data_IF_965862686805
#
_entry.id   IF_965862686805
#
_cell.length_a   1.000
_cell.length_b   1.000
_cell.length_c   1.000
_cell.angle_alpha   90.00
_cell.angle_beta   90.00
_cell.angle_gamma   90.00
#
_symmetry.space_group_name_H-M   'P 1'
#
loop_
_entity.id
_entity.type
_entity.pdbx_description
1 polymer ?
#
# COMPACT_ATOMS: atom_id res chain seq x y z
N UNK A 1 6.21 5.49 11.67
CA UNK A 1 4.89 6.45 12.39
C UNK A 1 3.66 5.50 12.38
N UNK A 2 2.60 5.79 13.09
CA UNK A 2 1.46 5.29 13.33
C UNK A 2 -0.02 5.70 12.09
N UNK A 3 -0.94 4.73 12.57
CA UNK A 3 -2.12 4.69 11.38
C UNK A 3 -2.58 6.07 11.03
N UNK A 4 -2.57 6.67 12.11
CA UNK A 4 -3.58 8.09 11.91
C UNK A 4 -2.90 8.73 11.69
N UNK A 5 -1.58 9.03 11.43
CA UNK A 5 -0.39 9.90 10.93
C UNK A 5 -0.35 9.50 9.27
N UNK A 6 -0.23 8.47 8.83
CA UNK A 6 -0.64 7.84 7.51
C UNK A 6 -1.28 9.26 6.52
N UNK A 7 -2.77 9.47 6.66
CA UNK A 7 -2.89 10.42 6.07
C UNK A 7 -2.52 11.69 5.64
N UNK A 8 -1.62 12.30 6.62
CA UNK A 8 -1.24 13.55 6.44
C UNK A 8 0.24 13.35 6.11
N UNK A 9 1.08 12.06 6.07
CA UNK A 9 2.20 12.12 5.62
C UNK A 9 1.96 11.72 4.37
N UNK A 10 1.20 10.95 3.83
CA UNK A 10 1.09 10.54 2.33
C UNK A 10 0.55 11.68 1.73
N UNK A 11 -0.10 12.61 2.35
CA UNK A 11 -0.48 13.81 1.12
C UNK A 11 1.00 14.80 1.20
N UNK A 12 2.05 14.65 2.51
CA UNK A 12 2.89 15.69 1.74
C UNK A 12 4.19 14.89 1.10
N UNK A 13 3.86 13.21 1.39
CA UNK A 13 5.22 12.22 0.66
C UNK A 13 4.56 12.50 -1.17
N UNK A 14 3.52 12.64 -1.27
CA UNK A 14 2.73 12.52 -2.63
C UNK A 14 3.06 13.80 -2.97
N UNK A 15 2.66 14.94 -3.02
CA UNK A 15 2.96 16.20 -2.93
C UNK A 15 4.49 16.28 -3.47
N UNK A 16 5.58 15.85 -2.51
CA UNK A 16 7.07 15.72 -2.74
C UNK A 16 7.65 15.03 -4.32
N UNK A 17 6.78 13.86 -4.31
CA UNK A 17 7.37 12.78 -5.31
C UNK A 17 6.43 13.07 -6.99
N UNK A 18 5.51 13.97 -6.63
CA UNK A 18 5.11 14.22 -7.96
C UNK A 18 5.97 15.55 -8.41
N UNK A 19 6.07 16.31 -7.12
CA UNK A 19 7.25 17.65 -7.71
C UNK A 19 8.80 17.06 -7.99
N UNK A 20 9.33 16.01 -7.49
CA UNK A 20 10.41 15.49 -8.00
C UNK A 20 10.59 14.97 -9.49
N UNK A 21 9.26 14.15 -9.79
CA UNK A 21 8.69 13.62 -11.02
C UNK A 21 9.69 14.60 -12.19
N UNK A 22 8.09 15.23 -11.66
CA UNK A 22 8.23 16.68 -13.14
C UNK A 22 9.37 17.11 -12.93
N UNK A 23 10.17 17.55 -11.89
CA UNK A 23 11.90 18.20 -11.84
C UNK A 23 12.55 17.58 -12.72
N UNK A 24 12.40 15.70 -12.69
CA UNK A 24 13.14 15.17 -13.46
C UNK A 24 13.05 14.31 -14.87
N UNK A 25 11.56 15.03 -15.00
CA UNK A 25 10.81 14.94 -16.50
C UNK A 25 10.03 13.42 -16.44
N UNK A 26 10.58 12.81 -15.30
CA UNK A 26 9.51 11.41 -15.64
C UNK A 26 8.51 11.19 -15.54
N UNK A 27 8.15 10.31 -16.03
CA UNK A 27 6.43 10.09 -16.54
C UNK A 27 6.26 8.72 -15.54
N UNK A 28 5.18 9.13 -14.88
CA UNK A 28 4.46 8.49 -14.08
C UNK A 28 3.97 7.83 -14.63
N UNK A 29 4.07 6.19 -14.57
CA UNK A 29 3.47 5.13 -15.14
C UNK A 29 2.78 4.25 -13.97
N UNK A 30 2.23 4.60 -12.91
CA UNK A 30 1.01 3.41 -12.52
C UNK A 30 0.93 4.14 -11.36
N UNK A 31 0.02 3.54 -10.49
CA UNK A 31 -0.72 3.86 -9.30
C UNK A 31 0.07 4.37 -8.09
N UNK A 32 0.05 5.51 -7.13
CA UNK A 32 0.49 5.43 -6.11
C UNK A 32 0.31 4.58 -5.26
N UNK A 33 1.56 3.82 -4.36
CA UNK A 33 1.27 2.59 -3.77
C UNK A 33 1.86 3.49 -2.09
N UNK A 34 1.64 2.16 -1.08
CA UNK A 34 2.42 2.21 -0.24
C UNK A 34 3.27 0.60 0.27
N UNK A 35 4.15 1.05 0.67
CA UNK A 35 5.48 -0.59 0.70
C UNK A 35 5.61 -0.66 2.39
N UNK A 36 4.76 -1.60 3.35
CA UNK A 36 5.00 -1.91 4.95
C UNK A 36 5.74 -3.15 4.84
N UNK A 37 6.60 -2.60 6.14
CA UNK A 37 7.66 -4.31 6.45
C UNK A 37 6.84 -4.15 7.71
N UNK A 38 6.59 -5.54 7.82
CA UNK A 38 5.69 -6.08 9.47
C UNK A 38 4.85 -5.09 9.80
N UNK A 39 3.97 -5.47 9.06
CA UNK A 39 2.42 -4.83 9.71
C UNK A 39 2.03 -4.31 11.00
N UNK A 40 1.62 -3.04 11.26
CA UNK A 40 1.71 -3.15 12.71
C UNK A 40 -0.09 -3.69 13.09
N UNK A 41 0.06 -4.38 14.63
CA UNK A 41 -1.01 -5.49 15.34
C UNK A 41 -1.67 -4.72 15.83
N UNK A 42 -1.73 -3.22 15.92
CA UNK A 42 -2.94 -2.76 15.80
C UNK A 42 -2.62 -1.05 15.44
N UNK A 43 -3.65 -0.12 16.06
CA UNK A 43 -3.33 1.29 15.43
C UNK A 43 -2.55 2.07 16.09
N UNK A 44 -1.87 1.86 17.41
CA UNK A 44 -1.09 2.52 17.83
C UNK A 44 0.56 2.55 17.30
N UNK A 45 0.65 0.98 17.03
CA UNK A 45 2.22 0.86 17.18
C UNK A 45 3.01 1.50 16.08
N UNK A 46 4.02 2.07 16.07
CA UNK A 46 4.50 2.44 15.08
C UNK A 46 5.47 1.36 14.17
N UNK A 47 5.67 1.67 12.77
CA UNK A 47 5.65 0.47 11.79
C UNK A 47 6.18 1.73 10.76
N UNK A 48 7.33 1.19 10.08
CA UNK A 48 7.94 1.77 8.54
C UNK A 48 7.13 1.25 7.59
N UNK A 49 6.62 2.43 6.79
CA UNK A 49 6.23 2.60 5.39
C UNK A 49 6.53 3.78 4.87
N UNK A 50 7.06 2.78 3.45
CA UNK A 50 7.42 3.43 2.27
C UNK A 50 6.32 4.28 1.51
N UNK A 51 6.00 5.40 0.83
CA UNK A 51 5.11 6.41 -0.22
C UNK A 51 6.33 5.65 -1.51
N UNK A 52 5.16 5.38 -2.11
CA UNK A 52 6.16 4.87 -3.91
C UNK A 52 5.10 5.15 -5.02
N UNK A 53 6.00 6.13 -5.67
CA UNK A 53 5.41 6.78 -7.34
C UNK A 53 5.64 6.08 -8.27
N UNK A 54 5.21 5.10 -9.30
CA UNK A 54 5.99 4.83 -10.04
C UNK A 54 6.24 5.45 -11.14
N UNK A 55 6.98 5.04 -11.33
CA UNK A 55 7.58 6.04 -12.69
C UNK A 55 8.36 5.11 -13.63
N UNK A 56 8.53 5.82 -15.06
CA UNK A 56 9.24 5.13 -16.16
C UNK A 56 10.53 5.27 -16.24
N UNK A 57 11.51 4.87 -15.33
CA UNK A 57 12.61 5.25 -15.41
C UNK A 57 13.29 3.87 -14.89
N UNK A 58 14.80 3.40 -16.02
CA UNK A 58 15.40 2.36 -15.33
C UNK A 58 16.44 2.67 -14.28
N UNK A 59 16.57 3.63 -13.80
CA UNK A 59 17.32 4.53 -12.60
C UNK A 59 16.46 3.53 -11.68
N UNK A 60 17.38 3.11 -10.75
CA UNK A 60 17.02 2.73 -9.21
C UNK A 60 16.37 4.00 -8.23
N UNK A 61 15.86 3.81 -7.67
CA UNK A 61 15.05 2.10 -6.73
C UNK A 61 13.66 1.46 -7.56
N UNK A 62 13.79 0.38 -7.55
CA UNK A 62 12.82 -0.71 -8.39
C UNK A 62 12.29 -1.10 -7.08
N UNK A 63 10.45 -1.66 -7.04
CA UNK A 63 10.59 -2.14 -6.10
C UNK A 63 10.61 -3.54 -6.26
N UNK A 64 11.37 -4.68 -5.53
CA UNK A 64 11.40 -6.30 -6.04
C UNK A 64 10.07 -6.73 -6.46
N UNK A 65 9.79 -8.10 -7.13
CA UNK A 65 8.76 -9.02 -6.98
C UNK A 65 8.58 -9.19 -5.86
N UNK A 66 7.24 -9.45 -5.77
CA UNK A 66 6.39 -9.89 -4.21
C UNK A 66 5.41 -10.52 -4.75
N UNK A 67 5.61 -12.12 -4.54
CA UNK A 67 4.77 -13.27 -4.16
C UNK A 67 3.79 -13.31 -3.31
N UNK A 68 2.66 -12.74 -3.69
CA UNK A 68 1.68 -12.26 -2.89
C UNK A 68 0.15 -13.43 -2.87
N UNK A 69 -0.45 -13.26 -1.95
CA UNK A 69 -1.94 -12.84 -2.28
C UNK A 69 -2.55 -11.52 -2.25
N UNK A 70 -3.72 -11.76 -3.02
CA UNK A 70 -4.13 -10.07 -3.55
C UNK A 70 -6.13 -10.30 -2.95
N UNK A 71 -5.81 -8.79 -2.51
CA UNK A 71 -7.52 -8.38 -2.85
C UNK A 71 -7.89 -6.98 -3.09
N UNK A 72 -8.98 -6.97 -4.26
CA UNK A 72 -9.43 -5.57 -4.21
C UNK A 72 -10.36 -4.75 -3.40
N UNK A 73 -10.10 -4.09 -2.72
CA UNK A 73 -10.88 -3.46 -1.70
C UNK A 73 -11.67 -2.38 -2.40
N UNK A 74 -12.66 -1.99 -2.61
CA UNK A 74 -13.98 -0.60 -2.96
C UNK A 74 -14.41 -0.31 -1.40
N UNK A 75 -14.36 1.11 -1.39
CA UNK A 75 -15.35 1.33 -0.49
C UNK A 75 -14.28 2.72 0.55
N UNK A 76 -14.83 3.18 1.49
CA UNK A 76 -14.36 4.14 2.35
C UNK A 76 -13.16 3.38 3.47
N UNK A 77 -12.36 4.26 3.82
CA UNK A 77 -10.91 3.68 4.74
C UNK A 77 -11.52 3.46 5.78
N UNK A 78 -12.87 4.01 6.26
CA UNK A 78 -12.84 3.35 7.83
C UNK A 78 -13.05 1.79 7.85
N UNK A 79 -13.32 1.05 6.33
CA UNK A 79 -13.44 -0.45 6.56
C UNK A 79 -12.14 -1.39 5.81
N UNK A 80 -11.51 -0.48 5.14
CA UNK A 80 -10.17 -1.03 4.35
C UNK A 80 -9.82 -2.08 5.48
N UNK A 81 -9.62 -1.84 7.10
CA UNK A 81 -8.58 -2.57 7.66
C UNK A 81 -9.82 -3.95 8.05
N UNK A 82 -11.08 -4.00 8.16
CA UNK A 82 -12.06 -5.22 8.27
C UNK A 82 -12.52 -5.88 7.36
N UNK A 83 -12.50 -4.96 5.87
CA UNK A 83 -13.37 -6.01 4.86
C UNK A 83 -12.31 -6.15 3.22
N UNK A 84 -11.20 -5.10 3.91
CA UNK A 84 -9.77 -5.59 3.37
C UNK A 84 -8.64 -6.23 3.95
N UNK A 85 -7.65 -5.66 4.60
CA UNK A 85 -6.79 -6.70 5.32
C UNK A 85 -7.29 -7.06 5.63
N UNK A 86 -8.22 -7.71 7.17
CA UNK A 86 -8.59 -8.42 7.42
C UNK A 86 -9.14 -9.74 7.21
N UNK A 87 -10.19 -9.54 6.00
CA UNK A 87 -10.58 -10.74 5.42
C UNK A 87 -9.32 -10.99 4.85
N UNK A 88 -8.40 -10.65 3.97
CA UNK A 88 -7.68 -11.20 3.11
C UNK A 88 -6.67 -12.17 4.61
N UNK A 89 -6.01 -11.67 5.33
CA UNK A 89 -5.65 -12.29 6.25
C UNK A 89 -6.20 -13.36 6.76
N UNK A 90 -7.54 -13.73 6.90
CA UNK A 90 -8.45 -15.16 7.20
C UNK A 90 -8.20 -15.55 5.94
N UNK A 91 -7.99 -15.33 5.15
CA UNK A 91 -8.22 -16.45 3.72
C UNK A 91 -7.10 -16.99 3.98
N UNK A 92 -6.10 -16.42 4.24
CA UNK A 92 -4.33 -16.45 4.14
C UNK A 92 -4.55 -17.84 4.92
N UNK A 93 -5.21 -17.72 6.51
CA UNK A 93 -4.79 -18.58 7.67
C UNK A 93 -5.73 -19.69 6.93
N UNK A 94 -6.78 -19.71 6.43
CA UNK A 94 -7.44 -20.42 6.36
C UNK A 94 -6.73 -21.70 5.15
N UNK A 95 -6.00 -21.22 3.91
CA UNK A 95 -5.36 -21.78 3.27
C UNK A 95 -3.97 -22.46 3.53
N UNK A 96 -3.68 -21.89 4.66
CA UNK A 96 -2.56 -22.77 5.36
C UNK A 96 -1.47 -21.55 5.00
N UNK A 97 -1.37 -20.43 4.58
CA UNK A 97 -0.55 -19.63 4.27
C UNK A 97 -0.11 -18.24 5.46
N UNK A 98 1.43 -18.21 5.22
CA UNK A 98 2.05 -17.94 6.54
C UNK A 98 2.59 -16.23 5.17
N UNK A 99 2.46 -15.30 6.27
CA UNK A 99 2.75 -13.74 5.35
C UNK A 99 4.21 -13.88 5.72
N UNK A 100 4.63 -12.91 4.18
CA UNK A 100 6.52 -12.95 4.26
C UNK A 100 7.04 -11.82 5.30
N UNK A 101 6.15 -10.92 5.60
CA UNK A 101 6.44 -9.85 6.63
C UNK A 101 6.06 -7.88 5.52
N UNK A 102 6.11 -8.43 4.22
CA UNK A 102 5.99 -7.17 3.50
C UNK A 102 4.56 -7.13 2.82
N UNK A 103 3.96 -5.79 3.22
CA UNK A 103 2.40 -5.86 2.03
C UNK A 103 2.98 -4.57 1.39
N UNK A 104 1.96 -4.33 0.35
CA UNK A 104 2.14 -3.26 -0.46
C UNK A 104 -0.03 -2.67 -0.33
N UNK A 105 0.15 -1.77 -0.50
CA UNK A 105 -1.46 -1.11 -0.95
C UNK A 105 -1.13 0.06 -1.90
N UNK A 106 -2.34 -0.52 -2.93
CA UNK A 106 -2.03 0.00 -4.41
C UNK A 106 -3.00 0.80 -4.51
N UNK A 107 -3.38 2.18 -5.06
CA UNK A 107 -4.57 3.29 -5.17
C UNK A 107 -4.45 3.29 -6.52
N UNK A 108 -5.02 2.15 -6.99
CA UNK A 108 -6.15 2.56 -8.08
C UNK A 108 -6.93 3.60 -8.44
N UNK A 109 -7.51 3.98 -7.41
CA UNK A 109 -8.50 5.34 -7.56
C UNK A 109 -9.01 5.59 -6.12
N UNK A 110 -8.19 6.81 -5.90
CA UNK A 110 -8.55 7.76 -4.90
C UNK A 110 -9.30 9.40 -4.67
N UNK A 111 -10.53 9.19 -4.21
CA UNK A 111 -11.54 10.31 -4.06
C UNK A 111 -11.69 10.68 -2.60
N UNK A 112 -11.02 10.09 -1.59
CA UNK A 112 -11.10 10.81 -0.46
C UNK A 112 -11.56 9.40 0.47
N UNK A 113 -11.03 10.11 2.18
CA UNK A 113 -11.13 9.36 2.76
C UNK A 113 -12.42 8.51 3.25
N UNK A 114 -13.80 9.24 2.79
CA UNK A 114 -15.24 8.49 2.72
C UNK A 114 -15.51 8.19 1.81
N UNK A 115 -14.65 7.98 0.60
CA UNK A 115 -15.70 7.63 -0.81
C UNK A 115 -15.71 6.26 -1.22
N UNK A 116 -17.19 5.76 -1.49
CA UNK A 116 -17.30 4.38 -2.15
C UNK A 116 -16.44 4.38 -3.14
N UNK A 117 -16.55 5.08 -4.31
CA UNK A 117 -15.65 5.03 -5.22
C UNK A 117 -13.74 4.49 -5.10
N UNK A 118 -13.32 4.74 -3.89
CA UNK A 118 -12.28 4.38 -3.79
C UNK A 118 -11.83 3.13 -4.54
N UNK A 119 -10.67 2.65 -4.99
CA UNK A 119 -10.36 1.43 -5.21
C UNK A 119 -8.91 1.00 -5.08
N UNK A 120 -8.55 0.31 -4.08
CA UNK A 120 -7.33 0.17 -3.39
C UNK A 120 -6.97 -1.23 -2.99
N UNK A 121 -6.04 -1.82 -3.68
CA UNK A 121 -5.13 -3.11 -4.21
C UNK A 121 -4.57 -3.46 -2.77
N UNK A 122 -4.81 -4.25 -1.99
CA UNK A 122 -4.42 -4.54 -0.90
C UNK A 122 -3.44 -6.27 -1.05
N UNK A 123 -1.95 -6.14 -1.00
CA UNK A 123 -1.02 -7.25 -1.40
C UNK A 123 -0.28 -7.89 -0.15
N UNK A 124 -0.51 -8.86 0.24
CA UNK A 124 0.41 -9.46 1.53
C UNK A 124 1.72 -10.77 0.91
N UNK A 125 2.60 -10.25 0.81
CA UNK A 125 3.20 -11.27 0.49
C UNK A 125 3.44 -12.90 1.02
N UNK A 126 3.96 -13.35 0.63
CA UNK A 126 3.93 -15.08 1.32
C UNK A 126 4.92 -15.54 1.72
N UNK A 127 5.33 -16.49 2.69
CA UNK A 127 6.60 -16.63 2.74
C UNK A 127 7.20 -18.08 1.97
N UNK A 128 8.21 -18.21 1.78
CA UNK A 128 8.93 -19.73 1.04
C UNK A 128 8.42 -20.68 2.38
N UNK A 129 8.06 -21.39 1.86
CA UNK A 129 7.61 -22.84 2.76
C UNK A 129 9.09 -23.59 2.71
#
# INVERSE_FOLDING_TARGET
MTIAQIGEQAALAYGALYAEAMTRQLVVNGPPLFVAQSMPRDAHTEFELDFCLPVASDEPPALPALRCVRLMYEGPLAKLFTDGYQALLQAMAAAGLRASGESREIYHAWRGPESADNRIEIQIGIAHA
#
